data_IF_934872452784
#
_entry.id   IF_934872452784
#
_cell.length_a   1.000
_cell.length_b   1.000
_cell.length_c   1.000
_cell.angle_alpha   90.00
_cell.angle_beta   90.00
_cell.angle_gamma   90.00
#
_symmetry.space_group_name_H-M   'P 1'
#
loop_
_entity.id
_entity.type
_entity.pdbx_description
1 polymer ?
#
# COMPACT_ATOMS: atom_id res chain seq x y z
N UNK A 1 -20.62 -24.99 -26.13
CA UNK A 1 -20.95 -23.97 -27.53
C UNK A 1 -21.14 -22.39 -26.58
N UNK A 2 -21.95 -22.32 -25.51
CA UNK A 2 -22.02 -21.14 -24.97
C UNK A 2 -20.93 -20.17 -24.08
N UNK A 3 -19.48 -21.72 -23.72
CA UNK A 3 -18.51 -20.74 -23.18
C UNK A 3 -17.61 -20.58 -23.81
N UNK A 4 -17.71 -21.06 -25.14
CA UNK A 4 -16.40 -20.97 -25.98
C UNK A 4 -16.98 -19.26 -26.82
N UNK A 5 -18.52 -19.11 -27.38
CA UNK A 5 -18.71 -17.61 -27.43
C UNK A 5 -18.13 -16.95 -26.87
N UNK A 6 -18.60 -16.73 -25.34
CA UNK A 6 -18.20 -15.93 -24.01
C UNK A 6 -16.83 -16.02 -23.68
N UNK A 7 -16.04 -16.76 -23.95
CA UNK A 7 -14.65 -16.28 -23.92
C UNK A 7 -14.06 -16.13 -25.33
N UNK A 8 -14.56 -16.01 -26.07
CA UNK A 8 -13.60 -15.36 -27.58
C UNK A 8 -14.60 -13.93 -27.57
N UNK A 9 -15.76 -13.62 -26.80
CA UNK A 9 -16.34 -12.47 -26.70
C UNK A 9 -15.44 -11.33 -25.46
N UNK A 10 -15.19 -12.03 -24.36
CA UNK A 10 -14.28 -11.69 -23.81
C UNK A 10 -12.63 -11.33 -24.17
N UNK A 11 -12.21 -11.97 -24.86
CA UNK A 11 -11.10 -11.38 -25.71
C UNK A 11 -11.10 -10.43 -26.73
N UNK A 12 -12.35 -9.94 -27.01
CA UNK A 12 -12.47 -9.23 -28.46
C UNK A 12 -12.86 -7.89 -27.66
N UNK A 13 -12.85 -7.82 -26.33
CA UNK A 13 -12.95 -6.41 -25.87
C UNK A 13 -13.33 -5.00 -25.84
N UNK A 14 -15.15 -5.61 -25.97
CA UNK A 14 -16.31 -4.66 -26.07
C UNK A 14 -16.23 -3.86 -24.02
N UNK A 15 -16.05 -2.72 -24.20
CA UNK A 15 -16.11 -2.34 -22.93
C UNK A 15 -17.55 -1.99 -22.16
N UNK A 16 -18.45 -2.15 -23.01
CA UNK A 16 -19.87 -2.26 -22.57
C UNK A 16 -20.03 -3.77 -22.09
N UNK A 17 -19.81 -4.70 -22.69
CA UNK A 17 -20.36 -6.04 -22.00
C UNK A 17 -19.83 -6.56 -21.32
N UNK A 18 -18.76 -6.07 -20.71
CA UNK A 18 -17.99 -6.66 -19.33
C UNK A 18 -18.63 -6.04 -18.03
N UNK A 19 -19.98 -5.63 -17.92
CA UNK A 19 -20.77 -5.89 -17.10
C UNK A 19 -21.78 -6.59 -17.04
N UNK A 20 -22.55 -7.13 -17.66
CA UNK A 20 -23.93 -8.10 -17.67
C UNK A 20 -23.86 -8.95 -17.61
N UNK A 21 -22.47 -10.00 -18.70
CA UNK A 21 -22.20 -11.11 -18.99
C UNK A 21 -21.40 -11.89 -18.18
N UNK A 22 -20.61 -10.88 -17.08
CA UNK A 22 -19.58 -11.76 -15.92
C UNK A 22 -19.81 -12.40 -15.17
N UNK A 23 -21.44 -12.66 -14.35
CA UNK A 23 -21.92 -12.86 -13.38
C UNK A 23 -22.45 -14.34 -13.72
N UNK A 24 -22.83 -14.53 -15.51
CA UNK A 24 -23.03 -15.82 -16.03
C UNK A 24 -21.60 -16.39 -16.58
N UNK A 25 -20.65 -15.45 -16.94
CA UNK A 25 -19.75 -16.06 -17.36
C UNK A 25 -18.38 -16.74 -16.65
N UNK A 26 -18.97 -16.51 -14.65
CA UNK A 26 -18.35 -17.05 -13.73
C UNK A 26 -19.14 -18.54 -13.66
N UNK A 27 -20.54 -18.72 -13.50
CA UNK A 27 -20.90 -19.94 -13.52
C UNK A 27 -20.81 -20.42 -14.59
N UNK A 28 -20.31 -20.19 -15.78
CA UNK A 28 -20.19 -21.02 -16.79
C UNK A 28 -18.48 -21.70 -16.77
N UNK A 29 -17.47 -20.58 -16.45
CA UNK A 29 -16.28 -21.03 -16.14
C UNK A 29 -15.92 -22.07 -15.11
N UNK A 30 -16.72 -22.25 -13.93
CA UNK A 30 -16.79 -22.92 -12.72
C UNK A 30 -17.58 -23.94 -13.42
N UNK A 31 -18.47 -23.99 -14.33
CA UNK A 31 -18.66 -25.51 -15.11
C UNK A 31 -17.91 -26.13 -16.12
N UNK A 32 -17.23 -25.20 -17.00
CA UNK A 32 -16.63 -26.21 -18.37
C UNK A 32 -15.23 -25.69 -18.11
N UNK A 33 -14.62 -24.91 -17.31
CA UNK A 33 -13.11 -24.63 -17.45
C UNK A 33 -12.82 -23.66 -15.95
N UNK A 34 -11.99 -24.43 -14.78
CA UNK A 34 -11.80 -24.25 -13.59
C UNK A 34 -10.54 -23.26 -14.29
N UNK A 35 -9.63 -24.13 -14.82
CA UNK A 35 -8.01 -22.90 -15.08
C UNK A 35 -8.25 -21.52 -15.96
N UNK A 36 -9.37 -21.15 -16.67
CA UNK A 36 -9.90 -20.17 -16.79
C UNK A 36 -10.37 -18.81 -15.47
N UNK A 37 -10.89 -19.10 -14.18
CA UNK A 37 -11.94 -18.82 -13.61
C UNK A 37 -10.34 -17.77 -13.04
N UNK A 38 -9.41 -18.08 -12.48
CA UNK A 38 -8.50 -17.09 -11.94
C UNK A 38 -7.91 -16.26 -12.61
N UNK A 39 -7.33 -16.44 -14.20
CA UNK A 39 -7.08 -15.25 -14.43
C UNK A 39 -8.62 -13.73 -15.24
N UNK A 40 -9.60 -14.31 -15.18
CA UNK A 40 -10.39 -13.49 -15.43
C UNK A 40 -11.28 -13.12 -13.95
N UNK A 41 -10.91 -13.71 -12.67
CA UNK A 41 -11.11 -12.84 -11.31
C UNK A 41 -10.50 -11.75 -11.43
N UNK A 42 -8.94 -12.36 -11.99
CA UNK A 42 -7.89 -10.96 -11.72
C UNK A 42 -8.01 -9.99 -13.03
N UNK A 43 -8.62 -10.25 -14.12
CA UNK A 43 -8.85 -9.05 -14.80
C UNK A 43 -9.98 -8.31 -14.48
N UNK A 44 -11.35 -8.96 -14.35
CA UNK A 44 -12.50 -8.23 -14.32
C UNK A 44 -12.76 -8.00 -13.00
N UNK A 45 -13.32 -6.46 -12.38
CA UNK A 45 -13.96 -6.14 -11.12
C UNK A 45 -15.24 -6.49 -11.49
N UNK A 46 -16.03 -6.49 -12.37
CA UNK A 46 -17.34 -6.53 -12.55
C UNK A 46 -18.35 -7.61 -12.38
N UNK A 47 -17.74 -8.35 -11.10
CA UNK A 47 -19.11 -9.44 -11.12
C UNK A 47 -19.33 -9.73 -9.53
N UNK A 48 -20.57 -9.93 -9.28
CA UNK A 48 -21.16 -9.82 -8.06
C UNK A 48 -20.54 -11.25 -7.44
N UNK A 49 -19.45 -10.32 -7.02
CA UNK A 49 -18.28 -11.66 -5.52
C UNK A 49 -19.18 -12.50 -4.90
N UNK A 50 -20.08 -11.84 -4.29
CA UNK A 50 -20.73 -13.27 -3.57
C UNK A 50 -21.44 -13.84 -3.78
N UNK A 51 -21.96 -14.10 -5.35
CA UNK A 51 -22.53 -15.20 -6.02
C UNK A 51 -21.34 -16.01 -6.58
N UNK A 52 -20.29 -15.68 -7.31
CA UNK A 52 -19.01 -16.30 -7.53
C UNK A 52 -18.30 -17.25 -6.14
N UNK A 53 -18.48 -16.07 -4.95
CA UNK A 53 -18.01 -17.30 -3.96
C UNK A 53 -19.13 -18.49 -3.33
N UNK A 54 -20.24 -17.99 -3.29
CA UNK A 54 -21.35 -19.17 -3.05
C UNK A 54 -21.21 -20.44 -4.43
N UNK A 55 -20.94 -20.07 -5.40
CA UNK A 55 -20.68 -20.88 -6.48
C UNK A 55 -19.67 -21.67 -6.19
N UNK A 56 -18.29 -20.60 -5.66
CA UNK A 56 -17.29 -21.62 -5.18
C UNK A 56 -17.00 -22.78 -4.28
N UNK A 57 -17.83 -22.10 -3.12
CA UNK A 57 -18.29 -22.88 -2.02
C UNK A 57 -18.80 -24.02 -2.12
N UNK A 58 -19.68 -24.13 -3.08
CA UNK A 58 -20.34 -25.49 -3.22
C UNK A 58 -19.42 -26.26 -3.74
N UNK A 59 -18.73 -25.74 -4.78
CA UNK A 59 -18.21 -26.47 -5.39
C UNK A 59 -16.05 -26.99 -4.87
N UNK A 60 -16.23 -26.49 -3.74
CA UNK A 60 -14.89 -26.38 -2.74
C UNK A 60 -13.39 -26.09 -3.66
N UNK A 61 -13.64 -24.95 -4.62
CA UNK A 61 -12.80 -23.98 -5.56
C UNK A 61 -11.99 -23.22 -4.21
N UNK A 62 -10.93 -24.10 -3.46
CA UNK A 62 -10.14 -23.18 -2.71
C UNK A 62 -9.25 -22.20 -3.26
N UNK A 63 -8.30 -22.26 -3.75
CA UNK A 63 -7.78 -21.42 -4.39
C UNK A 63 -8.21 -19.89 -5.26
N UNK A 64 -9.82 -19.88 -5.58
CA UNK A 64 -10.52 -19.00 -6.12
C UNK A 64 -11.10 -18.60 -5.09
N UNK A 65 -11.43 -19.23 -4.12
CA UNK A 65 -12.24 -18.80 -2.51
C UNK A 65 -11.41 -17.76 -2.15
N UNK A 66 -9.95 -17.95 -1.65
CA UNK A 66 -9.16 -17.19 -0.92
C UNK A 66 -9.22 -16.15 -1.84
N UNK A 67 -8.68 -16.13 -3.21
CA UNK A 67 -8.35 -14.90 -4.21
C UNK A 67 -9.90 -14.14 -3.76
N UNK A 68 -10.93 -14.43 -4.07
CA UNK A 68 -12.29 -13.97 -3.60
C UNK A 68 -12.64 -13.06 -2.60
N UNK A 69 -12.15 -13.91 -1.09
CA UNK A 69 -12.20 -13.29 -0.01
C UNK A 69 -11.49 -12.59 0.66
N UNK A 70 -9.88 -12.53 -0.08
CA UNK A 70 -9.02 -10.82 0.34
C UNK A 70 -9.52 -10.19 -0.47
N UNK A 71 -10.24 -10.11 -2.06
CA UNK A 71 -11.32 -9.07 -2.27
C UNK A 71 -11.86 -8.43 -2.13
N UNK A 72 -12.58 -9.20 -1.03
CA UNK A 72 -13.97 -8.64 -0.08
C UNK A 72 -13.84 -8.04 1.26
N UNK A 73 -11.84 -8.59 1.87
CA UNK A 73 -11.48 -8.49 2.91
C UNK A 73 -11.83 -9.06 3.82
N UNK A 74 -12.33 -10.56 4.06
CA UNK A 74 -12.85 -11.11 4.68
C UNK A 74 -10.76 -11.79 4.94
N UNK A 75 -10.25 -11.62 5.21
CA UNK A 75 -8.71 -12.25 5.47
C UNK A 75 -8.82 -13.09 6.71
N UNK A 76 -9.41 -13.21 7.43
CA UNK A 76 -9.77 -14.50 8.37
C UNK A 76 -10.52 -15.75 8.17
N UNK A 77 -11.73 -15.66 6.79
CA UNK A 77 -12.31 -16.73 6.78
C UNK A 77 -11.07 -16.90 5.54
N UNK A 78 -10.59 -16.56 4.69
CA UNK A 78 -9.47 -16.53 3.93
C UNK A 78 -8.37 -17.88 4.32
N UNK A 79 -7.72 -17.21 5.40
CA UNK A 79 -6.78 -18.04 6.47
C UNK A 79 -7.45 -19.35 7.23
N UNK A 80 -8.32 -19.16 7.28
CA UNK A 80 -8.92 -20.22 7.91
C UNK A 80 -9.25 -21.34 6.75
N UNK A 81 -9.36 -21.15 5.42
CA UNK A 81 -9.87 -22.14 4.57
C UNK A 81 -8.49 -22.42 3.96
N UNK A 82 -7.14 -22.13 3.55
CA UNK A 82 -6.53 -22.09 3.85
C UNK A 82 -5.39 -22.79 4.32
N UNK A 83 -5.63 -23.12 5.89
CA UNK A 83 -5.62 -23.42 6.88
C UNK A 83 -5.67 -24.95 7.12
N UNK A 84 -7.37 -24.77 6.53
CA UNK A 84 -8.11 -26.24 6.87
C UNK A 84 -8.07 -27.17 6.10
N UNK A 85 -8.60 -26.60 4.72
CA UNK A 85 -8.59 -27.47 3.65
C UNK A 85 -7.32 -27.95 2.45
N UNK A 86 -6.63 -26.61 2.31
CA UNK A 86 -5.48 -26.52 1.41
C UNK A 86 -3.99 -27.59 2.32
N UNK A 87 -4.46 -26.96 3.70
CA UNK A 87 -2.94 -27.79 4.14
C UNK A 87 -1.32 -26.77 4.21
N UNK A 88 -1.50 -25.68 2.98
CA UNK A 88 -0.16 -25.29 2.50
C UNK A 88 -0.06 -24.01 3.26
N UNK A 89 0.71 -24.14 4.33
CA UNK A 89 1.88 -22.99 5.53
C UNK A 89 2.56 -22.92 4.55
N UNK A 90 2.77 -22.96 3.33
CA UNK A 90 3.68 -21.79 2.86
C UNK A 90 2.69 -20.59 2.17
N UNK A 91 1.71 -21.19 1.57
CA UNK A 91 0.31 -20.40 0.67
C UNK A 91 0.19 -19.31 1.89
N UNK A 92 -0.49 -20.49 3.31
CA UNK A 92 -0.66 -19.08 4.06
C UNK A 92 -0.11 -17.73 4.76
N UNK A 93 1.20 -18.26 4.74
CA UNK A 93 2.31 -17.21 4.96
C UNK A 93 2.98 -15.99 4.39
N UNK A 94 2.72 -16.46 3.01
CA UNK A 94 2.75 -15.37 2.00
C UNK A 94 1.32 -15.05 1.66
N UNK A 95 0.01 -15.04 2.08
CA UNK A 95 -1.15 -14.32 2.32
C UNK A 95 -0.99 -13.41 3.62
N UNK A 96 -0.34 -13.91 4.55
CA UNK A 96 -0.55 -13.10 5.70
C UNK A 96 0.88 -11.97 5.54
N UNK A 97 1.97 -12.54 4.82
CA UNK A 97 3.21 -11.29 4.28
C UNK A 97 2.27 -10.39 3.29
N UNK A 98 1.38 -10.61 2.37
CA UNK A 98 1.13 -9.91 1.53
C UNK A 98 -0.24 -8.41 1.90
N UNK A 99 -0.50 -9.27 2.81
CA UNK A 99 -1.69 -8.35 3.79
C UNK A 99 -1.29 -7.65 4.94
N UNK A 100 0.18 -8.04 5.21
CA UNK A 100 0.72 -7.85 6.52
C UNK A 100 0.21 -7.13 7.73
N UNK A 101 -0.98 -7.71 8.30
CA UNK A 101 -2.07 -7.75 9.44
C UNK A 101 -1.41 -8.54 11.15
N UNK A 102 -1.38 -8.06 11.68
CA UNK A 102 -1.22 -8.98 13.45
C UNK A 102 -2.62 -9.43 13.54
N UNK A 103 -3.27 -9.69 13.18
CA UNK A 103 -4.56 -9.97 13.28
C UNK A 103 -4.47 -11.82 13.01
N UNK A 104 -4.21 -11.50 11.82
CA UNK A 104 -3.77 -12.52 10.67
C UNK A 104 -3.13 -13.30 11.34
N UNK A 105 -1.83 -13.26 11.39
CA UNK A 105 -0.49 -13.33 11.85
C UNK A 105 -0.89 -14.09 13.60
N UNK A 106 -2.06 -13.35 14.21
CA UNK A 106 -2.15 -14.46 15.58
C UNK A 106 -2.97 -15.10 14.91
N UNK A 107 -4.10 -15.27 14.14
CA UNK A 107 -5.14 -16.44 14.06
C UNK A 107 -4.48 -17.53 13.42
N UNK A 108 -3.75 -16.81 12.52
CA UNK A 108 -2.07 -18.32 12.38
C UNK A 108 -1.84 -18.98 13.11
N UNK A 109 -1.55 -18.31 13.47
CA UNK A 109 -0.60 -19.11 15.56
C UNK A 109 -1.67 -20.20 16.02
N UNK A 110 -2.66 -19.50 16.14
CA UNK A 110 -3.92 -20.02 16.71
C UNK A 110 -4.10 -21.55 16.12
N UNK A 111 -4.12 -21.59 14.60
CA UNK A 111 -4.44 -22.54 14.10
C UNK A 111 -3.14 -23.44 13.67
N UNK A 112 -1.89 -23.39 14.01
CA UNK A 112 -1.00 -23.77 14.27
C UNK A 112 -0.86 -24.14 15.50
N UNK A 113 -1.12 -23.71 16.46
CA UNK A 113 -0.84 -24.47 18.38
C UNK A 113 -1.48 -25.73 17.75
N UNK A 114 -2.63 -26.23 17.00
CA UNK A 114 -2.95 -27.80 17.25
C UNK A 114 -2.31 -28.68 16.39
N UNK A 115 -1.14 -28.02 15.74
CA UNK A 115 -0.59 -28.80 15.07
C UNK A 115 1.03 -29.19 15.44
N UNK A 116 1.74 -30.09 15.94
CA UNK A 116 3.10 -29.42 16.32
C UNK A 116 4.01 -29.54 15.14
N UNK A 117 3.60 -30.12 14.10
CA UNK A 117 4.58 -29.90 12.66
C UNK A 117 4.43 -28.96 12.25
N UNK A 118 3.35 -28.18 12.10
CA UNK A 118 3.34 -26.62 11.43
C UNK A 118 3.58 -25.78 12.11
N UNK A 119 3.79 -25.59 13.41
CA UNK A 119 5.13 -25.04 14.19
C UNK A 119 6.13 -24.96 14.18
N UNK A 120 7.09 -25.76 14.01
CA UNK A 120 8.21 -25.81 13.60
C UNK A 120 8.63 -25.42 11.97
N UNK A 121 7.86 -25.61 10.90
CA UNK A 121 7.90 -24.96 9.97
C UNK A 121 7.75 -22.77 10.03
N UNK A 122 6.65 -22.93 10.63
CA UNK A 122 6.22 -21.48 11.68
C UNK A 122 7.51 -20.54 11.96
N UNK A 123 8.41 -21.31 12.85
CA UNK A 123 9.25 -20.64 13.33
C UNK A 123 10.45 -20.92 12.64
N UNK A 124 10.64 -21.72 11.61
CA UNK A 124 11.86 -21.45 10.91
C UNK A 124 11.37 -20.33 9.57
N UNK A 125 10.41 -19.96 9.49
CA UNK A 125 9.94 -18.97 8.42
C UNK A 125 9.35 -17.51 8.64
N UNK A 126 8.87 -17.46 10.05
CA UNK A 126 8.71 -16.11 10.77
C UNK A 126 9.90 -15.40 11.44
N UNK A 127 10.31 -15.27 11.39
CA UNK A 127 11.51 -14.65 12.52
C UNK A 127 11.47 -13.79 11.87
N UNK A 128 10.87 -13.01 10.73
CA UNK A 128 11.73 -11.83 9.95
C UNK A 128 10.03 -10.33 10.01
N UNK A 129 8.67 -11.44 10.58
CA UNK A 129 7.60 -10.53 10.27
C UNK A 129 6.78 -10.72 11.66
N UNK A 130 7.41 -11.63 12.19
CA UNK A 130 6.17 -11.70 13.88
C UNK A 130 7.54 -11.35 15.35
N UNK A 131 7.02 -11.07 16.15
CA UNK A 131 7.79 -10.76 17.34
C UNK A 131 7.65 -12.01 18.09
N UNK A 132 8.89 -12.60 18.32
CA UNK A 132 9.21 -13.87 18.98
C UNK A 132 8.49 -14.35 20.03
N UNK A 133 8.32 -12.80 20.84
CA UNK A 133 7.87 -12.76 22.42
C UNK A 133 6.05 -13.75 21.95
N UNK A 134 5.81 -13.05 20.79
CA UNK A 134 3.83 -13.22 20.79
C UNK A 134 4.04 -14.87 20.61
N UNK A 135 5.10 -15.87 19.71
CA UNK A 135 5.11 -16.70 19.58
C UNK A 135 5.33 -17.81 21.15
N UNK A 136 6.80 -17.23 22.22
CA UNK A 136 7.13 -18.33 22.62
C UNK A 136 5.85 -17.86 23.77
N UNK A 137 5.49 -16.63 24.38
CA UNK A 137 4.63 -16.55 25.47
C UNK A 137 2.55 -18.05 24.99
N UNK A 138 2.46 -18.30 23.78
CA UNK A 138 1.72 -19.02 23.52
C UNK A 138 1.55 -20.23 23.51
N UNK A 139 2.85 -20.73 23.12
CA UNK A 139 3.63 -22.41 23.34
C UNK A 139 2.90 -23.22 24.78
N UNK A 140 2.20 -23.84 25.13
CA UNK A 140 1.85 -24.69 25.92
C UNK A 140 3.22 -25.66 26.68
N UNK A 141 3.99 -25.09 27.79
CA UNK A 141 4.80 -25.73 28.17
C UNK A 141 4.79 -27.23 28.10
N UNK A 142 4.10 -28.15 27.72
CA UNK A 142 3.75 -29.54 27.51
C UNK A 142 4.05 -30.29 26.00
N UNK A 143 3.69 -29.08 25.08
CA UNK A 143 3.72 -29.42 23.78
C UNK A 143 4.76 -29.81 23.55
N UNK A 144 5.45 -31.49 22.90
CA UNK A 144 6.94 -31.75 22.40
C UNK A 144 6.76 -31.52 21.50
N UNK A 145 7.61 -30.42 20.41
CA UNK A 145 8.39 -30.03 19.31
C UNK A 145 9.13 -30.30 19.16
N UNK A 146 9.38 -31.43 17.65
CA UNK A 146 10.80 -31.93 17.57
C UNK A 146 11.61 -31.04 17.07
N UNK A 147 13.01 -30.61 17.17
CA UNK A 147 13.61 -29.34 16.45
C UNK A 147 13.43 -27.96 17.28
N UNK A 148 12.51 -27.24 18.24
CA UNK A 148 11.78 -26.36 18.71
C UNK A 148 13.32 -25.87 18.63
N UNK A 149 14.62 -26.31 19.65
CA UNK A 149 15.57 -25.11 19.74
C UNK A 149 16.33 -24.56 19.04
N UNK A 150 16.59 -25.43 17.50
CA UNK A 150 17.12 -24.90 16.14
C UNK A 150 16.28 -23.72 15.74
N UNK A 151 15.00 -24.71 15.95
CA UNK A 151 13.91 -23.25 14.98
C UNK A 151 13.97 -21.74 15.84
N UNK A 152 14.04 -21.68 17.27
CA UNK A 152 13.89 -20.64 17.80
C UNK A 152 15.55 -19.94 17.71
N UNK A 153 16.35 -20.48 17.93
CA UNK A 153 17.74 -20.23 17.99
C UNK A 153 17.78 -19.22 16.25
N UNK A 154 17.39 -19.54 15.77
CA UNK A 154 17.27 -19.24 13.95
C UNK A 154 16.63 -18.14 13.98
N UNK A 155 15.42 -18.21 14.45
CA UNK A 155 14.25 -16.90 14.56
C UNK A 155 14.63 -15.84 15.54
N UNK A 156 15.41 -16.73 16.18
CA UNK A 156 16.28 -15.22 16.56
C UNK A 156 17.13 -14.34 16.46
N UNK A 157 18.24 -15.00 15.83
CA UNK A 157 18.95 -14.36 14.97
C UNK A 157 18.26 -13.77 13.74
N UNK A 158 17.85 -14.29 13.07
CA UNK A 158 17.00 -13.35 11.98
C UNK A 158 16.05 -12.60 12.77
N UNK A 159 15.57 -12.37 13.37
CA UNK A 159 14.85 -11.09 14.11
C UNK A 159 15.46 -10.01 14.63
N UNK A 160 16.90 -10.55 14.66
CA UNK A 160 17.96 -9.61 15.67
C UNK A 160 18.78 -8.83 14.46
N UNK A 161 18.75 -9.52 13.28
CA UNK A 161 19.21 -9.03 12.14
C UNK A 161 18.07 -8.12 11.78
N UNK A 162 17.14 -8.19 11.86
CA UNK A 162 16.18 -6.90 11.39
C UNK A 162 16.27 -6.04 11.82
N UNK A 163 15.84 -6.18 13.19
CA UNK A 163 15.67 -4.95 14.14
C UNK A 163 17.05 -4.47 13.91
N UNK A 164 18.52 -5.19 14.02
CA UNK A 164 19.72 -4.41 13.73
C UNK A 164 19.38 -3.59 11.87
N UNK A 165 19.35 -3.91 11.17
CA UNK A 165 19.14 -3.24 10.20
C UNK A 165 18.07 -1.68 9.72
N UNK A 166 16.71 -2.24 10.89
CA UNK A 166 15.93 -1.20 10.86
C UNK A 166 16.44 -0.34 11.50
N UNK A 167 17.28 -0.73 12.75
CA UNK A 167 17.95 0.61 13.75
C UNK A 167 18.93 1.55 12.60
N UNK A 168 19.75 0.89 11.67
CA UNK A 168 20.46 1.36 11.10
C UNK A 168 19.95 2.05 9.87
N UNK A 169 18.84 1.72 9.55
CA UNK A 169 18.10 2.58 8.05
C UNK A 169 17.28 3.65 9.13
N UNK A 170 16.66 3.97 10.16
CA UNK A 170 16.47 4.76 11.25
C UNK A 170 17.50 5.61 11.53
N UNK A 171 18.58 5.89 11.83
CA UNK A 171 19.88 6.34 12.19
C UNK A 171 20.27 6.63 10.40
N UNK A 172 20.12 6.47 9.78
CA UNK A 172 20.62 7.25 8.14
C UNK A 172 19.09 7.81 8.07
N UNK A 173 17.93 7.98 8.26
CA UNK A 173 16.55 8.08 7.80
C UNK A 173 17.12 9.90 8.53
N UNK A 174 16.82 9.61 10.23
CA UNK A 174 16.74 10.93 11.17
C UNK A 174 18.15 11.44 11.24
N UNK A 175 19.19 10.86 10.54
CA UNK A 175 20.43 11.63 9.91
C UNK A 175 20.24 12.74 8.76
N UNK A 176 19.62 12.35 8.01
CA UNK A 176 19.26 12.73 6.31
C UNK A 176 17.92 13.66 6.78
N UNK A 177 16.91 13.50 7.63
CA UNK A 177 16.54 14.71 7.83
C UNK A 177 16.87 15.97 8.51
N UNK A 178 17.55 15.44 9.54
CA UNK A 178 18.27 16.67 10.23
C UNK A 178 19.34 17.41 8.89
N UNK A 179 20.04 16.61 8.56
CA UNK A 179 20.73 17.75 7.31
C UNK A 179 19.83 17.84 6.14
N UNK A 180 18.96 17.42 5.91
CA UNK A 180 18.16 18.36 5.05
C UNK A 180 17.34 19.54 5.53
N UNK A 181 17.21 19.36 7.01
CA UNK A 181 16.21 20.63 7.37
C UNK A 181 17.00 21.87 7.77
N UNK A 182 18.63 21.52 8.26
CA UNK A 182 19.74 22.54 8.37
C UNK A 182 19.87 22.78 7.12
N UNK A 183 19.67 22.33 6.24
CA UNK A 183 20.36 22.97 4.55
C UNK A 183 19.29 23.82 4.30
N UNK A 184 18.22 23.59 4.33
CA UNK A 184 16.77 23.97 4.38
C UNK A 184 16.57 25.50 5.14
N UNK A 185 16.92 25.60 6.40
CA UNK A 185 17.21 26.15 7.37
C UNK A 185 18.56 27.55 7.19
N UNK A 186 19.73 27.26 6.52
CA UNK A 186 20.52 27.73 6.23
C UNK A 186 20.32 28.47 4.90
N UNK A 187 19.14 27.67 4.02
CA UNK A 187 19.12 28.54 2.79
C UNK A 187 18.33 29.43 3.06
N UNK A 188 17.26 29.86 3.81
CA UNK A 188 15.91 30.44 4.01
C UNK A 188 16.70 31.62 5.14
N UNK A 189 18.00 31.39 6.33
CA UNK A 189 18.41 32.68 6.60
C UNK A 189 19.46 33.34 6.16
N UNK A 190 19.81 32.98 4.75
CA UNK A 190 20.54 33.61 3.94
C UNK A 190 19.78 35.35 3.35
N UNK A 191 20.85 36.03 3.21
CA UNK A 191 20.02 37.16 2.55
C UNK A 191 19.88 36.94 1.02
N UNK A 192 19.12 37.55 0.26
CA UNK A 192 18.78 37.30 -1.23
C UNK A 192 19.17 38.44 -1.37
N UNK A 193 20.37 38.25 -2.68
CA UNK A 193 20.70 39.58 -3.13
C UNK A 193 19.72 39.80 -4.39
N UNK A 194 19.34 41.30 -4.91
CA UNK A 194 18.37 42.02 -5.45
C UNK A 194 19.16 43.24 -6.32
N UNK A 195 18.68 42.89 -7.14
CA UNK A 195 19.69 43.80 -8.26
C UNK A 195 18.85 44.76 -9.06
N UNK A 196 19.30 46.04 -9.77
CA UNK A 196 18.76 46.75 -10.68
C UNK A 196 18.02 46.43 -11.99
N UNK A 197 18.05 44.96 -11.97
CA UNK A 197 17.55 44.10 -13.62
C UNK A 197 16.68 43.43 -12.73
N UNK A 198 16.11 43.22 -11.64
CA UNK A 198 15.10 42.01 -11.32
C UNK A 198 13.59 43.02 -11.49
N UNK A 199 13.07 42.39 -12.40
CA UNK A 199 11.50 42.44 -12.75
C UNK A 199 10.81 41.94 -11.88
N UNK A 200 9.82 42.52 -11.68
CA UNK A 200 8.35 42.18 -10.23
C UNK A 200 7.14 41.58 -11.41
N UNK A 201 6.97 40.20 -10.70
CA UNK A 201 6.19 38.87 -11.03
C UNK A 201 5.26 39.55 -11.69
N UNK A 202 4.28 40.66 -11.11
CA UNK A 202 2.82 40.99 -11.70
C UNK A 202 2.91 41.98 -12.39
N UNK A 203 3.56 43.17 -12.12
CA UNK A 203 3.39 43.98 -13.30
C UNK A 203 4.49 44.52 -13.70
N UNK A 204 5.58 43.75 -14.31
CA UNK A 204 6.74 43.72 -14.77
C UNK A 204 7.50 44.73 -15.27
N UNK A 205 7.43 45.70 -14.08
CA UNK A 205 8.80 46.76 -14.24
C UNK A 205 9.59 46.45 -12.91
N UNK A 206 10.36 47.20 -12.85
CA UNK A 206 11.76 46.91 -12.56
C UNK A 206 11.36 47.13 -10.77
N UNK A 207 12.39 46.27 -9.68
CA UNK A 207 11.55 45.95 -8.41
C UNK A 207 12.10 47.61 -7.63
N UNK A 208 13.38 47.91 -7.76
CA UNK A 208 14.25 49.06 -7.41
C UNK A 208 13.91 50.46 -8.44
N UNK A 209 13.06 50.83 -7.66
CA UNK A 209 12.93 52.31 -8.14
C UNK A 209 13.46 53.22 -7.24
N UNK A 210 13.76 54.73 -7.63
CA UNK A 210 13.68 55.88 -7.11
C UNK A 210 12.95 55.83 -5.54
N UNK A 211 11.95 55.68 -6.03
CA UNK A 211 10.96 55.89 -4.84
C UNK A 211 10.99 54.34 -3.44
N UNK A 212 11.20 55.10 -2.37
CA UNK A 212 11.08 53.53 -1.75
C UNK A 212 9.82 53.04 -1.41
N UNK A 213 10.02 51.82 -2.21
CA UNK A 213 8.71 50.47 -1.93
C UNK A 213 9.09 49.15 -1.17
N UNK A 214 8.42 49.13 -0.32
CA UNK A 214 8.63 48.17 0.36
C UNK A 214 8.78 46.86 -0.92
N UNK A 215 9.27 46.08 -1.03
CA UNK A 215 9.89 44.65 -2.24
C UNK A 215 9.41 42.82 -0.97
N UNK A 216 8.89 42.30 -1.95
CA UNK A 216 8.55 40.83 -0.92
C UNK A 216 9.03 39.80 -2.18
N UNK A 217 10.05 39.36 -1.35
CA UNK A 217 10.84 38.09 -1.99
C UNK A 217 10.47 36.98 -1.06
N UNK A 218 9.99 35.89 -2.27
CA UNK A 218 9.55 34.83 -2.06
C UNK A 218 10.67 33.28 -1.68
N UNK A 219 10.67 31.98 -0.88
CA UNK A 219 11.84 31.90 -0.71
C UNK A 219 11.92 31.26 -2.58
N UNK A 220 11.03 31.19 -3.32
CA UNK A 220 11.77 30.56 -4.88
C UNK A 220 12.52 31.81 -5.55
N UNK A 221 12.42 33.00 -5.04
CA UNK A 221 13.29 34.14 -5.47
C UNK A 221 12.79 35.17 -6.74
N UNK A 222 11.24 35.04 -6.34
CA UNK A 222 10.75 35.29 -7.11
C UNK A 222 10.00 36.92 -6.51
N UNK A 223 10.47 38.18 -6.69
CA UNK A 223 10.34 38.96 -6.23
C UNK A 223 8.93 40.51 -6.63
N UNK A 224 8.40 41.15 -5.56
CA UNK A 224 6.78 41.37 -6.21
C UNK A 224 7.06 43.18 -5.19
N UNK A 225 6.41 44.12 -5.44
CA UNK A 225 6.27 45.42 -4.99
C UNK A 225 5.27 45.00 -4.35
N UNK A 226 5.24 45.57 -2.66
CA UNK A 226 3.95 45.10 -1.73
C UNK A 226 2.42 45.58 -2.30
N UNK A 227 2.45 46.38 -3.11
CA UNK A 227 1.66 46.73 -3.67
C UNK A 227 0.86 46.22 -4.96
N UNK A 228 1.88 45.15 -5.12
CA UNK A 228 1.38 44.63 -6.44
C UNK A 228 1.02 43.20 -6.11
N UNK A 229 1.07 42.67 -4.18
CA UNK A 229 0.05 41.57 -3.93
C UNK A 229 -0.84 41.84 -3.42
N UNK A 230 -1.65 40.65 -3.83
CA UNK A 230 -3.15 40.77 -2.59
C UNK A 230 -2.68 41.02 -1.56
N UNK A 231 -3.44 41.27 -0.34
CA UNK A 231 -3.02 41.16 1.04
C UNK A 231 -2.11 40.36 1.92
N UNK A 232 -1.02 41.23 2.24
CA UNK A 232 -0.25 39.55 3.04
C UNK A 232 -0.91 38.34 3.93
N UNK A 233 -1.57 38.77 4.44
CA UNK A 233 -2.63 37.43 5.02
C UNK A 233 -3.22 36.39 4.42
N UNK A 234 -2.90 36.56 2.87
CA UNK A 234 -3.70 35.53 2.23
C UNK A 234 -2.67 34.87 1.80
N UNK A 235 -1.22 35.44 0.98
CA UNK A 235 -0.57 35.06 0.11
C UNK A 235 0.91 33.96 0.76
N UNK A 236 0.24 33.32 0.87
CA UNK A 236 1.57 31.94 1.88
C UNK A 236 2.64 31.83 0.71
N UNK A 237 1.88 31.69 -0.62
CA UNK A 237 2.72 31.05 -1.88
C UNK A 237 3.37 31.87 -2.44
N UNK A 238 4.36 31.79 -3.34
CA UNK A 238 3.96 32.44 -4.51
C UNK A 238 3.52 32.20 -6.18
N UNK A 239 3.04 33.51 -6.24
CA UNK A 239 1.93 33.29 -7.23
C UNK A 239 2.35 32.48 -8.89
N UNK A 240 3.96 32.62 -8.89
CA UNK A 240 4.28 32.56 -10.17
C UNK A 240 4.50 30.66 -10.04
N UNK A 241 5.39 30.13 -9.26
CA UNK A 241 5.37 28.85 -8.46
C UNK A 241 4.32 27.89 -8.29
N UNK A 242 3.15 28.77 -7.14
CA UNK A 242 1.98 27.72 -7.14
C UNK A 242 0.70 28.78 -7.72
N UNK A 243 0.79 28.69 -9.11
CA UNK A 243 -0.16 28.99 -9.64
C UNK A 243 -1.53 28.75 -9.41
N UNK A 244 -2.33 29.26 -8.18
CA UNK A 244 -3.00 28.59 -7.30
C UNK A 244 -4.35 28.72 -8.37
N UNK A 245 -4.85 27.27 -8.75
CA UNK A 245 -6.40 27.19 -9.32
C UNK A 245 -7.15 27.89 -8.93
N UNK A 246 -7.62 28.81 -10.07
CA UNK A 246 -8.45 30.14 -9.69
C UNK A 246 -10.26 28.91 -9.45
N UNK A 247 -9.89 29.66 -7.85
CA UNK A 247 -11.52 29.25 -7.11
C UNK A 247 -11.75 30.95 -7.56
N UNK A 248 -11.98 31.02 -8.89
CA UNK A 248 -12.70 32.55 -9.59
C UNK A 248 -13.79 31.69 -10.29
N UNK A 249 -14.80 30.62 -9.35
CA UNK A 249 -15.82 30.85 -10.40
C UNK A 249 -16.61 32.09 -10.87
N UNK A 250 -16.43 31.91 -11.99
CA UNK A 250 -16.97 32.64 -13.10
C UNK A 250 -18.47 32.41 -12.89
N UNK A 251 -18.86 33.73 -12.06
CA UNK A 251 -20.70 34.39 -11.99
C UNK A 251 -20.85 34.69 -13.65
N UNK A 252 -21.49 34.18 -14.12
CA UNK A 252 -22.14 34.82 -15.08
C UNK A 252 -23.48 35.68 -14.79
#
# INVERSE_FOLDING_TARGET
YLYLYLDALDRKDTKDSKGKYHGLLVRLYADYARDKLLPLLRRSDNYPIQQALDICSQRQFYPEMVYLLGRIGNTSEALALMTRELGDMEAAIAFCQEHDDEELWNDLINYSLNKSEHITFLLQKIGTYVDPRLMVQRIEPSMQIPGLKKALVKMMCDYNLQVSVQEGCKKILSNDYFNLHERLVKSHQKGIFVDDDQMCGACHRKVIVRDPRNIVVFYCKHLFHEECLPDLDTVENCVICNPQKDKFGISK
#
